data_IF_377457038645
#
_entry.id   IF_377457038645
#
_cell.length_a   1.000
_cell.length_b   1.000
_cell.length_c   1.000
_cell.angle_alpha   90.00
_cell.angle_beta   90.00
_cell.angle_gamma   90.00
#
_symmetry.space_group_name_H-M   'P 1'
#
loop_
_entity.id
_entity.type
_entity.pdbx_description
1 polymer ?
#
# COMPACT_ATOMS: atom_id res chain seq x y z
N UNK A 1 80.44 -30.28 50.60
CA UNK A 1 79.31 -28.71 49.69
C UNK A 1 78.81 -29.19 48.47
N UNK A 2 77.64 -30.03 48.41
CA UNK A 2 76.90 -30.05 48.00
C UNK A 2 75.77 -29.06 47.57
N UNK A 3 75.61 -28.18 45.72
CA UNK A 3 74.64 -27.16 45.74
C UNK A 3 73.10 -28.16 45.56
N UNK A 4 72.24 -27.55 46.33
CA UNK A 4 70.75 -27.92 46.75
C UNK A 4 70.64 -27.71 45.04
N UNK A 5 69.80 -27.75 44.18
CA UNK A 5 68.94 -27.53 43.30
C UNK A 5 67.50 -27.60 43.37
N UNK A 6 66.78 -26.12 43.72
CA UNK A 6 64.87 -26.30 43.57
C UNK A 6 64.59 -26.13 42.48
N UNK A 7 63.71 -27.05 42.20
CA UNK A 7 63.01 -27.33 40.55
C UNK A 7 61.90 -26.47 41.07
N UNK A 8 61.11 -25.27 40.82
CA UNK A 8 60.11 -24.44 40.79
C UNK A 8 58.96 -25.46 39.79
N UNK A 9 57.94 -26.10 40.42
CA UNK A 9 56.78 -26.36 39.31
C UNK A 9 56.22 -25.28 39.28
N UNK A 10 56.12 -24.94 38.08
CA UNK A 10 55.29 -23.57 37.45
C UNK A 10 53.99 -24.55 36.82
N UNK A 11 52.69 -24.84 38.24
CA UNK A 11 51.45 -25.11 37.57
C UNK A 11 50.63 -23.72 36.27
N UNK A 12 50.66 -24.69 35.36
CA UNK A 12 50.14 -23.78 34.78
C UNK A 12 48.39 -23.79 34.54
N UNK A 13 47.91 -23.21 35.07
CA UNK A 13 46.32 -22.74 35.16
C UNK A 13 46.08 -22.47 33.90
N UNK A 14 45.48 -23.78 33.08
CA UNK A 14 44.48 -23.67 31.80
C UNK A 14 43.17 -23.08 32.08
N UNK A 15 43.12 -21.64 32.08
CA UNK A 15 42.11 -20.98 31.98
C UNK A 15 41.11 -20.80 30.60
N UNK A 16 39.70 -21.90 30.89
CA UNK A 16 39.18 -22.06 29.70
C UNK A 16 38.66 -20.92 29.75
N UNK A 17 38.20 -20.07 28.50
CA UNK A 17 37.95 -18.96 28.29
C UNK A 17 36.55 -19.51 27.42
N UNK A 18 35.76 -19.51 27.44
CA UNK A 18 34.13 -20.09 27.05
C UNK A 18 34.23 -18.51 26.47
N UNK A 19 33.90 -18.97 24.72
CA UNK A 19 33.81 -17.77 23.98
C UNK A 19 32.20 -17.02 24.22
N UNK A 20 32.43 -15.98 24.45
CA UNK A 20 30.66 -14.94 24.69
C UNK A 20 30.03 -15.69 23.67
N UNK A 21 28.48 -16.21 24.50
CA UNK A 21 27.48 -16.17 23.52
C UNK A 21 27.20 -14.89 23.19
N UNK A 22 27.66 -15.02 21.84
CA UNK A 22 26.80 -13.66 20.84
C UNK A 22 25.17 -13.92 20.54
N UNK A 23 24.45 -13.39 21.30
CA UNK A 23 23.50 -13.01 21.35
C UNK A 23 22.95 -12.48 19.83
N UNK A 24 22.94 -12.80 19.11
CA UNK A 24 22.45 -12.91 17.68
C UNK A 24 21.23 -12.36 18.01
N UNK A 25 20.80 -11.23 18.51
CA UNK A 25 19.55 -10.26 17.84
C UNK A 25 19.42 -10.08 17.18
N UNK A 26 18.17 -10.99 16.41
CA UNK A 26 17.84 -10.42 15.13
C UNK A 26 16.64 -9.33 15.55
N UNK A 27 17.68 -8.57 14.81
CA UNK A 27 17.00 -6.83 14.59
C UNK A 27 15.80 -7.53 13.85
N UNK A 28 14.29 -7.70 14.30
CA UNK A 28 12.92 -7.14 13.45
C UNK A 28 13.25 -6.12 12.79
N UNK A 29 13.91 -5.98 11.44
CA UNK A 29 13.87 -4.64 10.63
C UNK A 29 12.35 -4.10 10.80
N UNK A 30 12.27 -2.62 10.76
CA UNK A 30 10.90 -1.92 10.22
C UNK A 30 10.11 -2.75 9.13
N UNK A 31 8.73 -2.98 10.01
CA UNK A 31 8.01 -3.66 8.97
C UNK A 31 7.31 -2.43 7.74
N UNK A 32 7.57 -3.64 7.01
CA UNK A 32 7.78 -2.89 5.20
C UNK A 32 5.96 -3.32 4.15
N UNK A 33 5.87 -1.82 3.54
CA UNK A 33 4.41 -2.54 2.39
C UNK A 33 4.71 -4.11 2.00
N UNK A 34 3.58 -5.11 2.38
CA UNK A 34 3.69 -6.48 1.96
C UNK A 34 2.36 -6.83 1.86
N UNK A 35 1.88 -7.98 1.37
CA UNK A 35 0.66 -8.90 1.05
C UNK A 35 0.39 -9.32 2.74
N UNK A 36 -0.64 -8.65 3.21
CA UNK A 36 -1.47 -9.06 4.11
C UNK A 36 -1.03 -7.46 5.21
N UNK A 37 0.13 -6.80 5.16
CA UNK A 37 0.21 -5.36 6.20
C UNK A 37 -1.13 -4.48 6.24
N UNK A 38 -1.41 -3.92 7.20
CA UNK A 38 -2.53 -3.27 7.03
C UNK A 38 -1.61 -1.60 7.09
N UNK A 39 -1.58 -1.09 5.51
CA UNK A 39 -1.09 0.42 5.69
C UNK A 39 -1.71 1.65 5.99
N UNK A 40 -1.49 2.34 6.22
CA UNK A 40 -1.57 3.72 6.43
C UNK A 40 -0.88 4.52 5.53
N UNK A 41 -1.57 5.44 4.41
CA UNK A 41 -0.76 6.18 3.61
C UNK A 41 -0.83 7.17 3.44
N UNK A 42 -0.51 8.64 2.90
CA UNK A 42 -0.96 10.08 2.60
C UNK A 42 -0.45 9.86 0.85
N UNK A 43 -1.38 10.47 0.31
CA UNK A 43 -0.74 10.91 -1.25
C UNK A 43 -1.57 11.95 -1.79
N UNK A 44 -1.26 12.27 -2.79
CA UNK A 44 -1.95 13.64 -3.43
C UNK A 44 -1.58 13.20 -5.29
N UNK A 45 -2.95 13.16 -5.64
CA UNK A 45 -2.90 12.85 -7.26
C UNK A 45 -2.66 14.00 -8.17
N UNK A 46 -1.97 14.15 -9.05
CA UNK A 46 -1.71 15.35 -10.03
C UNK A 46 -2.20 14.59 -11.28
N UNK A 47 -2.80 15.74 -11.97
CA UNK A 47 -3.72 15.33 -13.50
C UNK A 47 -3.02 16.29 -14.53
N UNK A 48 -1.65 16.03 -14.96
CA UNK A 48 -0.85 17.38 -15.64
C UNK A 48 -1.44 17.63 -16.72
N UNK A 49 -2.28 17.38 -17.82
CA UNK A 49 -3.10 17.38 -18.84
C UNK A 49 -4.34 18.62 -18.33
N UNK A 50 -5.18 18.18 -17.37
CA UNK A 50 -5.78 19.37 -16.62
C UNK A 50 -5.80 20.35 -15.54
N UNK A 51 -4.03 20.43 -15.49
CA UNK A 51 -3.63 20.84 -14.02
C UNK A 51 -4.74 20.38 -13.02
N UNK A 52 -5.13 19.58 -12.39
CA UNK A 52 -6.02 19.19 -11.46
C UNK A 52 -5.23 18.54 -10.57
N UNK A 53 -5.08 19.11 -9.23
CA UNK A 53 -4.68 18.01 -8.16
C UNK A 53 -5.72 18.42 -7.15
N UNK A 54 -5.48 16.53 -7.53
CA UNK A 54 -6.77 15.90 -6.12
C UNK A 54 -5.76 16.25 -5.07
N UNK A 55 -5.84 17.62 -3.45
CA UNK A 55 -5.20 17.15 -2.20
C UNK A 55 -4.94 16.16 -1.59
N UNK A 56 -4.20 16.56 -0.78
CA UNK A 56 -3.77 15.70 0.22
C UNK A 56 -5.12 14.60 0.89
N UNK A 57 -4.77 13.03 0.67
CA UNK A 57 -5.89 12.21 1.44
C UNK A 57 -4.61 11.47 2.33
N UNK A 58 -5.41 10.65 3.22
CA UNK A 58 -5.44 9.72 3.86
C UNK A 58 -6.36 8.93 3.64
N UNK A 59 -5.41 7.36 3.39
CA UNK A 59 -6.18 6.35 3.11
C UNK A 59 -5.23 4.93 3.58
N UNK A 60 -6.25 3.80 4.41
CA UNK A 60 -5.78 2.66 5.28
C UNK A 60 -5.57 1.90 4.22
N UNK A 61 -5.06 0.69 4.09
CA UNK A 61 -5.26 0.00 2.61
C UNK A 61 -4.60 -1.55 3.38
N UNK A 62 -4.78 -2.80 2.39
CA UNK A 62 -4.31 -3.69 2.58
C UNK A 62 -3.51 -4.71 1.25
N UNK A 63 -2.54 -4.68 1.17
CA UNK A 63 -1.80 -5.27 -0.03
C UNK A 63 -2.42 -6.61 -0.73
N UNK A 64 -2.81 -6.81 -1.49
CA UNK A 64 -3.13 -7.84 -2.47
C UNK A 64 -5.07 -7.87 -2.06
N UNK A 65 -5.44 -7.04 -1.88
CA UNK A 65 -7.43 -7.01 -1.88
C UNK A 65 -7.67 -5.85 -2.74
N UNK A 66 -6.88 -5.22 -3.73
CA UNK A 66 -7.48 -5.04 -5.20
C UNK A 66 -7.92 -3.38 -4.47
N UNK A 67 -7.83 -2.91 -2.71
CA UNK A 67 -8.17 -1.57 -3.00
C UNK A 67 -7.73 -0.88 -3.24
N UNK A 68 -6.39 -0.48 -3.69
CA UNK A 68 -5.08 0.12 -5.28
C UNK A 68 -5.39 -0.14 -6.69
N UNK A 69 -5.03 1.01 -7.36
CA UNK A 69 -4.38 0.49 -8.97
C UNK A 69 -2.96 -0.62 -8.38
N UNK A 70 -3.40 -1.27 -9.20
CA UNK A 70 -2.03 -2.66 -9.68
C UNK A 70 -0.65 -2.20 -9.49
N UNK A 71 -0.87 -0.96 -10.54
CA UNK A 71 0.93 -0.65 -10.61
C UNK A 71 1.06 0.41 -9.67
N UNK A 72 0.66 0.73 -8.70
CA UNK A 72 0.64 1.92 -7.10
C UNK A 72 0.67 0.88 -6.53
N UNK A 73 0.22 -0.03 -6.41
CA UNK A 73 0.60 -0.89 -4.69
C UNK A 73 1.91 -1.64 -5.50
N UNK A 74 2.01 -2.47 -6.52
CA UNK A 74 3.36 -2.84 -7.04
C UNK A 74 4.13 -1.47 -6.58
N UNK A 75 4.27 -0.25 -6.96
CA UNK A 75 5.54 0.29 -7.24
C UNK A 75 5.82 1.09 -5.48
N UNK A 76 4.57 0.78 -4.21
CA UNK A 76 4.94 0.96 -3.23
C UNK A 76 5.49 -0.44 -2.09
N UNK A 77 5.07 -1.43 -3.11
CA UNK A 77 5.39 -2.36 -2.36
C UNK A 77 7.19 -2.63 -1.79
N UNK A 78 7.50 -2.58 -0.65
CA UNK A 78 8.79 -2.86 0.10
C UNK A 78 9.10 -1.36 0.65
N UNK A 79 8.22 -0.88 0.88
CA UNK A 79 8.60 0.68 1.43
C UNK A 79 7.93 0.60 2.64
N UNK A 80 8.59 1.43 3.31
CA UNK A 80 8.82 1.51 4.97
C UNK A 80 8.17 3.16 5.21
N UNK A 81 7.66 2.99 6.32
CA UNK A 81 6.92 3.99 7.68
C UNK A 81 7.92 5.37 7.19
N UNK A 82 7.36 5.91 6.57
CA UNK A 82 8.18 7.74 6.80
C UNK A 82 9.02 8.06 5.13
N UNK A 83 8.72 6.88 4.37
CA UNK A 83 9.33 7.14 2.83
C UNK A 83 8.32 7.51 1.77
N UNK A 84 8.81 8.27 0.96
CA UNK A 84 8.15 9.27 0.40
C UNK A 84 8.23 8.31 -1.23
N UNK A 85 7.45 8.01 -2.40
CA UNK A 85 7.88 8.04 -3.66
C UNK A 85 6.88 8.53 -4.52
N UNK A 86 7.04 9.24 -5.68
CA UNK A 86 6.47 9.82 -6.69
C UNK A 86 5.98 8.59 -7.75
N UNK A 87 4.88 8.14 -7.73
CA UNK A 87 4.89 7.35 -9.11
C UNK A 87 3.72 7.73 -10.33
N UNK A 88 4.47 7.41 -11.29
CA UNK A 88 4.07 8.18 -12.59
C UNK A 88 2.91 6.97 -13.12
N UNK A 89 1.73 7.12 -13.46
CA UNK A 89 1.00 6.10 -14.34
C UNK A 89 0.61 6.80 -14.97
N UNK A 90 0.90 5.76 -16.55
CA UNK A 90 -0.35 6.19 -18.06
C UNK A 90 -1.45 5.90 -17.48
N UNK A 91 -2.26 6.32 -18.24
CA UNK A 91 -3.82 5.88 -18.89
C UNK A 91 -3.90 4.63 -18.49
N UNK A 92 -3.40 3.10 -19.16
CA UNK A 92 -3.94 1.97 -19.43
C UNK A 92 -3.00 1.16 -18.23
N UNK A 93 -2.33 1.94 -17.24
CA UNK A 93 -1.91 1.45 -15.84
C UNK A 93 -2.68 2.17 -14.73
N UNK A 94 -3.32 2.95 -15.04
CA UNK A 94 -4.27 3.71 -14.09
C UNK A 94 -5.66 3.16 -14.40
N UNK A 95 -6.34 3.85 -14.75
CA UNK A 95 -7.98 3.71 -15.09
C UNK A 95 -8.49 3.03 -16.22
N UNK A 96 -7.74 2.83 -17.07
CA UNK A 96 -7.61 2.58 -18.64
C UNK A 96 -7.66 3.68 -19.54
N UNK A 97 -7.68 3.41 -20.36
CA UNK A 97 -7.73 3.97 -21.78
C UNK A 97 -9.49 4.93 -21.90
N UNK A 98 -9.60 5.87 -22.45
CA UNK A 98 -11.06 6.57 -22.36
C UNK A 98 -11.79 6.19 -23.88
N UNK A 99 -12.99 5.82 -23.30
CA UNK A 99 -13.80 4.95 -24.50
C UNK A 99 -14.85 5.72 -24.62
N UNK A 100 -14.66 6.24 -26.00
CA UNK A 100 -15.61 7.15 -26.62
C UNK A 100 -17.18 6.57 -26.55
N UNK A 101 -17.45 5.30 -27.03
CA UNK A 101 -18.28 4.00 -26.96
C UNK A 101 -19.43 4.03 -25.79
N UNK A 102 -18.15 4.69 -24.46
CA UNK A 102 -19.36 4.87 -23.16
C UNK A 102 -19.55 6.09 -23.36
N UNK A 103 -20.38 6.78 -24.00
CA UNK A 103 -21.10 7.81 -23.67
C UNK A 103 -21.99 7.80 -24.39
N UNK A 104 -23.87 8.26 -23.99
CA UNK A 104 -24.69 8.71 -24.32
C UNK A 104 -25.53 9.59 -23.77
N UNK A 105 -26.73 9.61 -24.50
CA UNK A 105 -27.74 11.30 -24.37
C UNK A 105 -28.88 10.34 -23.73
N UNK A 106 -29.37 11.04 -22.83
CA UNK A 106 -30.62 11.02 -22.64
C UNK A 106 -31.26 11.98 -22.12
N UNK A 107 -33.25 11.62 -21.93
CA UNK A 107 -33.75 12.83 -21.40
C UNK A 107 -33.52 14.36 -20.07
N UNK A 108 -33.37 15.47 -20.47
CA UNK A 108 -33.02 16.16 -19.31
C UNK A 108 -34.22 15.49 -18.17
N UNK A 109 -35.30 15.20 -18.27
CA UNK A 109 -36.41 15.46 -17.29
C UNK A 109 -36.21 13.61 -17.04
N UNK A 110 -35.09 12.71 -17.50
CA UNK A 110 -35.01 12.14 -16.54
C UNK A 110 -34.19 12.15 -14.98
N UNK A 111 -33.48 13.31 -14.98
CA UNK A 111 -32.44 13.66 -14.33
C UNK A 111 -33.76 14.91 -13.05
N UNK A 112 -32.80 14.74 -11.90
CA UNK A 112 -33.33 15.45 -10.89
C UNK A 112 -33.35 16.91 -10.63
N UNK A 113 -34.33 17.99 -10.94
CA UNK A 113 -34.18 19.65 -11.13
C UNK A 113 -33.03 19.88 -10.46
N UNK A 114 -32.44 20.81 -11.02
CA UNK A 114 -30.88 21.56 -10.88
C UNK A 114 -29.99 20.66 -11.48
N UNK A 115 -29.75 19.67 -12.24
CA UNK A 115 -28.51 19.12 -12.52
C UNK A 115 -27.84 19.98 -13.08
N UNK A 116 -26.33 19.87 -12.61
CA UNK A 116 -25.53 21.00 -13.61
C UNK A 116 -24.51 19.70 -14.38
N UNK A 117 -24.14 19.89 -15.64
CA UNK A 117 -22.68 19.66 -15.68
C UNK A 117 -21.58 19.19 -14.91
N UNK A 118 -21.13 18.25 -14.79
CA UNK A 118 -20.41 17.74 -13.90
C UNK A 118 -21.09 16.77 -12.63
N UNK A 119 -22.02 16.88 -12.45
CA UNK A 119 -23.01 15.96 -11.43
C UNK A 119 -22.61 14.23 -11.80
N UNK A 120 -22.37 13.55 -11.21
CA UNK A 120 -22.01 12.50 -10.96
C UNK A 120 -23.57 11.77 -10.23
N UNK A 121 -24.27 10.71 -11.03
CA UNK A 121 -25.28 9.26 -10.75
C UNK A 121 -25.03 8.98 -11.27
N UNK A 122 -25.55 7.67 -10.29
CA UNK A 122 -25.70 6.25 -10.80
C UNK A 122 -27.21 5.43 -11.35
N UNK A 123 -27.04 4.73 -12.39
CA UNK A 123 -28.20 3.79 -12.84
C UNK A 123 -28.62 3.16 -11.48
N UNK A 124 -30.00 2.45 -11.96
CA UNK A 124 -30.46 1.40 -11.26
C UNK A 124 -29.54 0.53 -11.15
N UNK A 125 -28.83 -0.24 -11.96
CA UNK A 125 -27.72 -1.24 -11.40
C UNK A 125 -26.45 -0.85 -11.13
N UNK A 126 -26.32 0.43 -10.63
CA UNK A 126 -25.26 0.79 -9.84
C UNK A 126 -24.35 1.47 -10.28
N UNK A 127 -24.62 1.50 -11.99
CA UNK A 127 -23.29 2.08 -12.55
C UNK A 127 -23.12 3.84 -12.64
N UNK A 128 -22.24 3.98 -12.38
CA UNK A 128 -21.91 5.71 -12.23
C UNK A 128 -21.58 6.42 -13.30
N UNK A 129 -22.33 7.45 -13.80
CA UNK A 129 -22.32 8.66 -14.77
C UNK A 129 -21.97 9.86 -14.47
N UNK A 130 -21.18 10.37 -15.23
CA UNK A 130 -21.29 12.17 -15.47
C UNK A 130 -22.31 12.67 -16.52
N UNK A 131 -22.96 13.39 -15.79
CA UNK A 131 -23.49 14.79 -17.22
C UNK A 131 -22.02 15.55 -17.36
N UNK A 132 -22.09 15.18 -18.86
CA UNK A 132 -20.97 16.60 -19.12
C UNK A 132 -21.67 17.79 -20.43
N UNK A 133 -23.17 17.69 -20.25
CA UNK A 133 -23.66 18.57 -20.75
C UNK A 133 -25.27 18.49 -20.99
N UNK A 134 -25.90 19.70 -21.03
CA UNK A 134 -27.25 19.92 -20.81
C UNK A 134 -27.97 20.99 -21.86
N UNK A 135 -28.42 20.58 -22.95
CA UNK A 135 -28.39 20.69 -23.85
C UNK A 135 -30.33 20.90 -24.15
N UNK A 136 -31.07 21.61 -23.66
CA UNK A 136 -32.38 21.58 -23.73
C UNK A 136 -33.22 20.46 -22.96
N UNK A 137 -33.54 19.64 -23.94
CA UNK A 137 -34.47 18.43 -23.25
C UNK A 137 -33.56 17.44 -23.34
N UNK A 138 -32.18 17.66 -23.30
CA UNK A 138 -31.41 15.99 -23.72
C UNK A 138 -30.06 16.56 -22.64
N UNK A 139 -29.88 15.38 -22.17
CA UNK A 139 -28.42 15.51 -21.41
C UNK A 139 -27.57 14.81 -22.13
N UNK A 140 -25.94 14.93 -22.04
CA UNK A 140 -25.06 13.94 -22.50
C UNK A 140 -24.34 13.55 -21.13
N UNK A 141 -24.34 12.30 -21.41
CA UNK A 141 -23.87 11.05 -20.33
C UNK A 141 -22.42 10.73 -20.36
N UNK A 142 -21.45 10.54 -19.78
CA UNK A 142 -20.27 9.85 -19.76
C UNK A 142 -20.01 8.22 -18.47
N UNK A 143 -20.21 7.09 -19.48
CA UNK A 143 -19.99 6.45 -18.28
C UNK A 143 -17.96 5.45 -17.86
N UNK A 144 -17.89 6.67 -18.61
CA UNK A 144 -16.34 6.87 -18.23
C UNK A 144 -16.04 7.25 -17.24
N UNK A 145 -14.50 6.00 -16.27
CA UNK A 145 -14.38 6.84 -15.15
C UNK A 145 -13.35 8.08 -15.23
N UNK A 146 -13.94 9.17 -13.99
CA UNK A 146 -13.43 10.68 -14.43
C UNK A 146 -12.00 11.12 -14.97
N UNK A 147 -11.28 10.12 -14.14
CA UNK A 147 -9.86 9.72 -15.12
C UNK A 147 -9.25 8.64 -15.81
N UNK A 148 -10.26 8.41 -16.60
CA UNK A 148 -10.18 7.57 -17.35
C UNK A 148 -9.17 8.11 -18.80
N UNK A 149 -8.60 7.63 -19.36
CA UNK A 149 -7.20 8.60 -19.96
C UNK A 149 -6.76 9.55 -19.82
N UNK A 150 -6.12 9.41 -18.58
CA UNK A 150 -5.42 10.51 -17.97
C UNK A 150 -3.97 9.66 -17.38
N UNK A 151 -3.18 10.68 -17.75
CA UNK A 151 -1.51 10.39 -17.14
C UNK A 151 -1.87 10.77 -15.82
N UNK A 152 -1.43 10.09 -14.54
CA UNK A 152 -1.54 10.20 -13.00
C UNK A 152 -0.02 10.49 -12.49
N UNK A 153 0.05 11.61 -11.49
CA UNK A 153 1.49 11.44 -10.87
C UNK A 153 1.11 11.56 -9.62
N UNK A 154 1.29 10.30 -8.97
CA UNK A 154 0.83 10.23 -7.37
C UNK A 154 1.85 10.52 -6.67
N UNK A 155 2.02 11.21 -5.51
CA UNK A 155 3.27 11.60 -4.40
C UNK A 155 2.49 10.64 -3.17
N UNK A 156 3.26 10.09 -2.62
CA UNK A 156 2.91 8.86 -1.83
C UNK A 156 3.83 8.93 -0.37
N UNK A 157 3.63 8.94 0.25
CA UNK A 157 4.17 8.94 1.66
C UNK A 157 3.04 7.58 2.46
N UNK A 158 4.64 7.18 2.95
CA UNK A 158 3.68 5.72 3.95
C UNK A 158 4.07 6.25 5.76
N UNK A 159 2.74 6.15 6.12
CA UNK A 159 2.85 7.01 7.19
C UNK A 159 2.90 5.68 8.64
N UNK A 160 2.56 4.57 8.18
CA UNK A 160 2.46 3.52 9.48
C UNK A 160 2.47 2.32 8.53
N UNK A 161 3.08 1.04 8.95
CA UNK A 161 2.72 -0.28 8.47
C UNK A 161 2.74 -1.11 9.23
N UNK A 162 1.84 -2.24 10.04
CA UNK A 162 0.96 -2.95 10.84
C UNK A 162 1.41 -4.38 9.97
N UNK A 163 2.49 -5.12 9.88
CA UNK A 163 2.64 -6.73 9.96
C UNK A 163 1.26 -7.19 10.42
N UNK A 164 0.49 -7.95 9.69
CA UNK A 164 -0.49 -9.03 10.74
C UNK A 164 0.80 -10.14 10.69
N UNK A 165 1.12 -10.34 12.18
CA UNK A 165 1.48 -11.47 12.50
C UNK A 165 0.85 -12.38 12.39
N UNK A 166 0.40 -13.40 11.88
CA UNK A 166 -0.19 -14.51 11.97
C UNK A 166 0.61 -15.16 12.72
N UNK A 167 0.20 -15.42 14.19
CA UNK A 167 1.28 -16.03 15.23
C UNK A 167 0.69 -17.48 14.26
N UNK A 168 1.37 -17.87 13.77
CA UNK A 168 1.81 -19.71 13.56
C UNK A 168 1.55 -20.28 15.31
N UNK A 169 0.25 -20.73 15.93
CA UNK A 169 0.15 -21.18 16.87
C UNK A 169 -0.11 -22.45 16.53
N UNK A 170 1.53 -23.04 16.41
CA UNK A 170 1.55 -24.48 16.52
C UNK A 170 1.03 -25.28 17.61
N UNK A 171 0.07 -25.96 16.91
CA UNK A 171 -1.21 -26.68 17.30
C UNK A 171 -0.04 -27.86 18.53
N UNK A 172 1.11 -28.27 18.31
CA UNK A 172 1.60 -29.39 18.90
C UNK A 172 2.22 -29.19 20.39
N UNK A 173 1.60 -28.50 20.73
CA UNK A 173 2.07 -28.65 22.47
C UNK A 173 1.05 -29.11 23.38
N UNK A 174 -0.03 -29.65 23.10
CA UNK A 174 -1.27 -29.92 23.73
C UNK A 174 -0.76 -31.80 23.94
N UNK A 175 0.01 -32.23 24.11
CA UNK A 175 0.55 -33.54 24.30
C UNK A 175 1.37 -33.85 25.21
N UNK A 176 0.78 -34.01 26.73
CA UNK A 176 1.88 -34.60 27.49
C UNK A 176 0.94 -33.59 28.65
N UNK A 177 -0.19 -33.64 29.48
CA UNK A 177 -0.86 -34.01 30.35
C UNK A 177 -1.76 -34.74 31.02
N UNK A 178 -0.89 -36.20 30.71
CA UNK A 178 -1.77 -37.16 31.38
C UNK A 178 -0.87 -37.08 32.80
N UNK A 179 -2.31 -37.37 33.92
CA UNK A 179 -1.78 -37.88 35.03
C UNK A 179 -2.03 -38.96 35.53
#
# INVERSE_FOLDING_TARGET
MPRLKMWVVAAALVGLLAPPLMLFVWAEGDPVVQEGAVVLMEFTITVPESQLVIPKNVSQFTPGHHELLPNLEKAITGMRKGEEKRVDLSSDDAFGPYDETKKGIISSESLPPGTQPGTIFTTEEGVPFVVTELSGPVASIDFNHPLAGKHLIIDVKILNVESTIQEGMSMDDRRDITI
#
